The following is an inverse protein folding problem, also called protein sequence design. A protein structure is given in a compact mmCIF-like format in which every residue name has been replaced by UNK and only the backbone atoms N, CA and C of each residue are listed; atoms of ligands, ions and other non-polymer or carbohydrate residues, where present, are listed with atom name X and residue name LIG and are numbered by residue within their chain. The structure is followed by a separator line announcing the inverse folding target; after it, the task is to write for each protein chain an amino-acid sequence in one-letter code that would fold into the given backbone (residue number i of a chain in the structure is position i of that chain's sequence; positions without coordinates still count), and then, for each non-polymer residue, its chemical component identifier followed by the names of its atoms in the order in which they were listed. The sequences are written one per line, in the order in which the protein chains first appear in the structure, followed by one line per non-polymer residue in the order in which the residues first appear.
data_IF_349462790183
#
_entry.id   IF_349462790183
#
_cell.length_a   1.000
_cell.length_b   1.000
_cell.length_c   1.000
_cell.angle_alpha   90.00
_cell.angle_beta   90.00
_cell.angle_gamma   90.00
#
_symmetry.space_group_name_H-M   'P 1'
#
loop_
_entity.id
_entity.type
_entity.pdbx_description
1 polymer ?
#
# COMPACT_ATOMS: atom_id res chain seq x y z
N UNK A 1 6.48 -31.46 46.77
CA UNK A 1 6.19 -32.23 45.52
C UNK A 1 5.31 -31.18 44.50
N UNK A 2 6.35 -30.64 43.85
CA UNK A 2 6.77 -29.26 43.00
C UNK A 2 5.72 -30.35 41.65
N UNK A 3 4.69 -29.10 41.33
CA UNK A 3 3.91 -29.40 40.12
C UNK A 3 4.63 -28.53 39.02
N UNK A 4 5.45 -28.91 38.42
CA UNK A 4 6.10 -28.65 37.18
C UNK A 4 4.72 -28.47 36.26
N UNK A 5 4.66 -27.57 35.70
CA UNK A 5 3.38 -27.69 34.52
C UNK A 5 3.77 -26.88 33.34
N UNK A 6 4.54 -27.57 32.50
CA UNK A 6 5.09 -27.06 31.00
C UNK A 6 4.07 -26.33 30.25
N UNK A 7 4.18 -25.26 29.53
CA UNK A 7 3.34 -24.67 28.86
C UNK A 7 3.42 -24.82 27.40
N UNK A 8 2.47 -25.42 26.32
CA UNK A 8 2.81 -26.09 25.39
C UNK A 8 3.91 -25.12 24.18
N UNK A 9 4.26 -25.74 23.54
CA UNK A 9 4.79 -26.01 21.95
C UNK A 9 4.67 -24.52 21.30
N UNK A 10 5.80 -23.85 21.64
CA UNK A 10 5.78 -22.97 20.27
C UNK A 10 6.94 -23.41 19.62
N UNK A 11 7.09 -23.83 18.60
CA UNK A 11 7.83 -23.85 17.45
C UNK A 11 8.58 -22.61 17.10
N UNK A 12 9.55 -22.26 17.87
CA UNK A 12 10.32 -21.40 17.49
C UNK A 12 11.54 -21.71 16.54
N UNK A 13 11.21 -21.24 15.45
CA UNK A 13 13.17 -21.72 14.63
C UNK A 13 14.01 -20.61 14.82
N UNK A 14 14.92 -20.59 15.96
CA UNK A 14 15.92 -19.42 16.50
C UNK A 14 16.60 -19.93 16.00
N UNK A 15 17.31 -19.56 14.43
CA UNK A 15 18.44 -19.44 14.13
C UNK A 15 19.61 -18.87 14.81
N UNK A 16 20.10 -18.95 15.91
CA UNK A 16 21.43 -19.08 16.23
C UNK A 16 22.82 -18.65 15.36
N UNK A 17 22.77 -17.15 14.98
CA UNK A 17 23.94 -17.24 14.25
C UNK A 17 25.29 -17.00 15.69
N UNK A 18 25.85 -18.26 15.74
CA UNK A 18 26.94 -18.00 16.69
C UNK A 18 27.68 -17.09 16.15
N UNK A 19 28.20 -16.02 16.96
CA UNK A 19 29.68 -15.27 16.65
C UNK A 19 29.95 -14.71 17.72
N UNK A 20 31.25 -15.23 18.37
CA UNK A 20 31.82 -15.16 19.43
C UNK A 20 31.54 -14.06 20.56
N UNK A 21 30.95 -14.63 21.91
CA UNK A 21 30.93 -13.63 23.06
C UNK A 21 29.86 -12.84 23.45
N UNK A 22 28.69 -12.57 22.92
CA UNK A 22 27.62 -11.59 23.06
C UNK A 22 26.05 -12.33 23.24
N UNK A 23 25.59 -13.01 23.38
CA UNK A 23 24.40 -13.76 23.83
C UNK A 23 23.39 -12.60 22.93
N UNK A 24 23.09 -12.53 21.81
CA UNK A 24 22.02 -11.72 21.22
C UNK A 24 21.09 -12.29 20.84
N UNK A 25 19.57 -12.66 21.88
CA UNK A 25 18.86 -13.34 21.11
C UNK A 25 17.78 -12.53 20.84
N UNK A 26 18.06 -12.99 18.79
CA UNK A 26 16.96 -12.41 18.22
C UNK A 26 15.72 -13.26 17.81
N UNK A 27 14.73 -12.97 18.35
CA UNK A 27 13.64 -13.44 18.05
C UNK A 27 13.21 -13.18 16.58
N UNK A 28 13.27 -14.27 15.86
CA UNK A 28 12.42 -14.12 14.25
C UNK A 28 11.11 -14.70 14.87
N UNK A 29 10.75 -13.21 14.97
CA UNK A 29 8.90 -13.58 15.16
C UNK A 29 8.30 -13.94 13.73
N UNK A 30 7.59 -15.31 13.05
CA UNK A 30 7.05 -15.14 12.41
C UNK A 30 6.03 -14.63 11.47
N UNK A 31 6.45 -13.75 10.29
CA UNK A 31 6.06 -13.12 9.84
C UNK A 31 4.40 -12.78 8.86
N UNK A 32 3.29 -13.11 10.26
CA UNK A 32 2.38 -12.73 10.03
C UNK A 32 1.15 -11.64 9.78
N UNK A 33 2.38 -10.38 10.36
CA UNK A 33 1.80 -9.28 9.47
C UNK A 33 2.87 -8.77 8.88
N UNK A 34 3.89 -9.28 8.04
CA UNK A 34 4.03 -8.67 6.89
C UNK A 34 3.44 -9.52 5.97
N UNK A 35 2.94 -11.01 6.15
CA UNK A 35 2.20 -11.30 4.80
C UNK A 35 0.49 -9.97 4.88
N UNK A 36 0.06 -10.03 6.23
CA UNK A 36 -1.11 -9.05 6.19
C UNK A 36 -0.46 -7.25 5.29
N UNK A 37 0.77 -7.01 5.79
CA UNK A 37 0.67 -5.74 5.24
C UNK A 37 1.43 -5.71 3.44
N UNK A 38 2.07 -6.51 3.00
CA UNK A 38 2.42 -7.27 1.82
C UNK A 38 0.75 -7.02 0.72
N UNK A 39 0.02 -7.88 1.38
CA UNK A 39 -1.37 -7.84 0.48
C UNK A 39 -2.28 -6.77 0.74
N UNK A 40 -2.34 -5.58 1.50
CA UNK A 40 -2.96 -4.49 1.63
C UNK A 40 -2.11 -3.58 0.61
N UNK A 41 -0.83 -3.42 0.63
CA UNK A 41 -0.08 -3.14 -0.86
C UNK A 41 -0.10 -3.45 -2.15
N UNK A 42 -0.54 -4.51 -2.34
CA UNK A 42 -1.08 -4.79 -3.68
C UNK A 42 -2.21 -4.19 -4.03
N UNK A 43 -3.16 -4.14 -3.04
CA UNK A 43 -4.50 -3.74 -3.22
C UNK A 43 -4.69 -2.67 -3.73
N UNK A 44 -3.72 -1.55 -2.86
CA UNK A 44 -3.75 -0.04 -2.72
C UNK A 44 -2.91 0.16 -4.16
N UNK A 45 -1.99 -0.77 -4.62
CA UNK A 45 -1.12 -0.73 -5.98
C UNK A 45 -1.53 -0.67 -7.14
N UNK A 46 -2.59 -1.82 -6.76
CA UNK A 46 -3.46 -2.28 -8.24
C UNK A 46 -4.39 -1.21 -8.31
N UNK A 47 -5.31 -0.52 -7.43
CA UNK A 47 -6.77 0.67 -7.25
C UNK A 47 -5.62 1.94 -7.90
N UNK A 48 -4.78 2.50 -7.13
CA UNK A 48 -4.16 3.23 -7.78
C UNK A 48 -3.77 3.43 -9.45
N UNK A 49 -3.25 2.12 -10.13
CA UNK A 49 -2.80 2.09 -11.30
C UNK A 49 -4.17 1.92 -12.25
N UNK A 50 -5.16 1.52 -11.24
CA UNK A 50 -6.72 1.39 -12.76
C UNK A 50 -7.08 2.90 -12.71
N UNK A 51 -6.90 3.60 -11.51
CA UNK A 51 -7.26 5.30 -11.74
C UNK A 51 -6.42 6.12 -12.34
N UNK A 52 -5.32 5.38 -12.26
CA UNK A 52 -4.53 6.15 -12.81
C UNK A 52 -4.12 6.13 -14.18
N UNK A 53 -4.11 4.92 -14.54
CA UNK A 53 -4.86 4.13 -16.47
C UNK A 53 -6.12 5.15 -17.02
N UNK A 54 -7.29 4.62 -16.32
CA UNK A 54 -8.18 5.79 -16.50
C UNK A 54 -8.48 7.08 -16.77
N UNK A 55 -7.47 7.38 -15.95
CA UNK A 55 -7.16 8.92 -16.06
C UNK A 55 -6.58 9.47 -16.86
N UNK A 56 -5.22 8.66 -17.52
CA UNK A 56 -4.42 8.72 -19.04
C UNK A 56 -5.15 8.42 -20.21
N UNK A 57 -6.35 7.78 -20.06
CA UNK A 57 -7.34 7.40 -21.29
C UNK A 57 -8.43 8.91 -21.21
N UNK A 58 -8.90 9.20 -20.52
CA UNK A 58 -9.55 10.20 -20.23
C UNK A 58 -8.52 11.74 -20.63
N UNK A 59 -7.16 12.22 -19.96
CA UNK A 59 -6.66 12.82 -20.41
C UNK A 59 -6.48 12.98 -22.14
N UNK A 60 -5.73 11.22 -22.10
CA UNK A 60 -5.69 11.09 -23.77
C UNK A 60 -6.64 11.76 -24.91
N UNK A 61 -8.14 11.58 -24.33
CA UNK A 61 -9.18 12.07 -25.25
C UNK A 61 -8.70 13.45 -25.23
N UNK A 62 -8.65 13.98 -24.40
CA UNK A 62 -8.68 15.58 -23.94
C UNK A 62 -7.93 16.11 -25.36
N UNK A 63 -6.66 15.50 -25.29
CA UNK A 63 -5.55 15.77 -26.15
C UNK A 63 -6.21 15.54 -27.59
N UNK A 64 -6.99 14.35 -27.77
CA UNK A 64 -6.91 13.84 -29.01
C UNK A 64 -8.37 15.27 -29.79
N UNK A 65 -9.11 15.09 -28.84
CA UNK A 65 -9.87 16.49 -28.87
C UNK A 65 -9.47 17.93 -29.40
N UNK A 66 -8.48 18.17 -28.86
CA UNK A 66 -7.88 19.38 -28.89
C UNK A 66 -7.20 19.47 -30.47
N UNK A 67 -6.42 18.22 -30.68
CA UNK A 67 -5.98 17.87 -31.82
C UNK A 67 -6.98 17.86 -33.32
N UNK A 68 -8.17 18.22 -33.07
CA UNK A 68 -9.37 17.64 -34.01
C UNK A 68 -9.03 16.19 -34.52
N UNK A 69 -8.53 15.44 -34.12
CA UNK A 69 -8.57 13.47 -34.36
C UNK A 69 -9.30 12.91 -34.88
N UNK A 70 -9.40 12.74 -36.02
CA UNK A 70 -9.97 11.92 -36.98
C UNK A 70 -11.05 11.13 -36.08
N UNK A 71 -12.08 11.08 -35.84
CA UNK A 71 -12.70 10.00 -35.26
C UNK A 71 -13.39 8.97 -35.64
N UNK A 72 -13.25 8.56 -37.02
CA UNK A 72 -12.93 7.09 -37.93
C UNK A 72 -11.71 6.33 -37.88
N UNK A 73 -10.52 7.01 -36.70
CA UNK A 73 -9.34 6.15 -36.99
C UNK A 73 -9.36 5.38 -35.96
N UNK A 74 -9.31 3.98 -36.22
CA UNK A 74 -9.50 2.70 -34.92
C UNK A 74 -9.00 3.03 -33.43
N UNK A 75 -8.04 3.65 -33.49
CA UNK A 75 -6.76 4.41 -32.41
C UNK A 75 -8.19 5.03 -31.44
N UNK A 76 -8.11 6.21 -31.99
CA UNK A 76 -8.83 7.65 -31.51
C UNK A 76 -10.48 7.20 -31.29
N UNK A 77 -11.12 6.66 -31.72
CA UNK A 77 -12.45 5.65 -32.12
C UNK A 77 -12.54 4.94 -30.51
N UNK A 78 -11.47 3.86 -30.24
CA UNK A 78 -11.63 2.97 -29.40
C UNK A 78 -11.01 3.79 -27.65
N UNK A 79 -10.60 4.84 -27.82
CA UNK A 79 -10.44 5.82 -26.95
C UNK A 79 -11.94 6.55 -26.68
N UNK A 80 -12.02 6.73 -27.20
CA UNK A 80 -13.56 7.58 -27.07
C UNK A 80 -14.88 6.73 -26.66
N UNK A 81 -14.92 5.13 -27.51
CA UNK A 81 -15.53 4.62 -26.63
C UNK A 81 -15.45 4.12 -25.43
N UNK A 82 -14.19 3.64 -24.75
CA UNK A 82 -13.88 3.24 -23.52
C UNK A 82 -14.37 4.35 -22.65
N UNK A 83 -13.93 5.61 -22.65
CA UNK A 83 -13.92 6.59 -21.85
C UNK A 83 -15.02 7.59 -21.75
N UNK A 84 -15.66 6.89 -22.73
CA UNK A 84 -17.68 7.02 -22.88
C UNK A 84 -18.17 6.69 -21.50
N UNK A 85 -18.06 5.17 -21.28
CA UNK A 85 -17.96 4.51 -19.94
C UNK A 85 -18.39 5.37 -18.73
N UNK A 86 -17.28 5.94 -18.39
CA UNK A 86 -16.82 6.22 -17.39
C UNK A 86 -17.12 7.94 -17.33
N UNK A 87 -17.51 8.89 -18.69
CA UNK A 87 -18.37 9.87 -18.71
C UNK A 87 -19.97 10.23 -18.88
N UNK A 88 -20.51 8.66 -19.12
CA UNK A 88 -21.89 9.01 -18.70
C UNK A 88 -22.50 9.76 -17.45
N UNK A 89 -21.97 9.29 -16.16
CA UNK A 89 -22.47 10.16 -15.33
C UNK A 89 -22.21 11.60 -15.00
N UNK A 90 -21.53 12.43 -15.47
CA UNK A 90 -20.90 13.66 -16.09
C UNK A 90 -21.47 14.24 -17.68
N UNK A 91 -21.99 13.19 -18.25
CA UNK A 91 -22.60 13.94 -19.58
C UNK A 91 -24.19 14.90 -19.30
N UNK A 92 -23.79 15.90 -19.93
CA UNK A 92 -24.72 17.45 -19.70
C UNK A 92 -24.05 17.91 -18.44
N UNK A 93 -23.18 17.81 -17.74
CA UNK A 93 -22.97 19.01 -16.83
C UNK A 93 -22.52 20.10 -17.24
N UNK A 94 -22.00 20.49 -18.52
CA UNK A 94 -21.22 21.52 -19.01
C UNK A 94 -21.66 21.25 -20.98
N UNK A 95 -21.79 22.57 -21.46
CA UNK A 95 -21.72 22.87 -22.10
C UNK A 95 -19.90 22.72 -22.99
N UNK A 96 -19.67 21.86 -24.09
CA UNK A 96 -18.28 21.75 -24.03
C UNK A 96 -18.22 23.22 -25.49
N UNK A 97 -17.27 24.06 -25.40
CA UNK A 97 -16.86 24.98 -26.12
C UNK A 97 -16.19 24.21 -27.13
N UNK A 98 -16.70 24.80 -28.86
CA UNK A 98 -15.78 24.76 -30.35
C UNK A 98 -15.63 25.71 -30.74
N UNK A 99 -14.49 25.62 -31.17
CA UNK A 99 -13.89 26.70 -31.85
C UNK A 99 -13.26 25.69 -33.45
N UNK A 100 -13.70 25.80 -34.17
CA UNK A 100 -13.45 25.40 -35.81
C UNK A 100 -12.97 24.47 -35.91
N UNK A 101 -13.62 23.38 -35.09
CA UNK A 101 -13.52 21.91 -35.22
C UNK A 101 -12.63 21.34 -33.87
N UNK A 102 -11.82 21.83 -33.09
CA UNK A 102 -11.58 21.81 -31.86
C UNK A 102 -12.51 22.34 -30.74
N UNK A 103 -12.41 21.14 -29.66
CA UNK A 103 -13.25 20.75 -28.98
C UNK A 103 -12.75 20.32 -27.61
N UNK A 104 -13.16 21.83 -26.91
CA UNK A 104 -12.40 21.66 -25.13
C UNK A 104 -13.38 20.98 -24.81
N UNK A 105 -13.77 19.55 -24.40
CA UNK A 105 -14.45 18.39 -23.51
C UNK A 105 -13.83 19.25 -22.26
N UNK A 106 -14.65 20.20 -21.39
CA UNK A 106 -14.61 20.55 -20.07
C UNK A 106 -15.24 19.16 -19.16
N UNK A 107 -16.14 18.51 -19.09
CA UNK A 107 -16.94 17.26 -19.21
C UNK A 107 -15.90 15.99 -18.70
N UNK A 108 -14.72 16.35 -19.39
CA UNK A 108 -13.69 15.39 -19.61
C UNK A 108 -12.71 15.97 -18.24
N UNK A 109 -12.36 17.05 -18.45
CA UNK A 109 -11.42 17.62 -17.19
C UNK A 109 -12.20 17.54 -16.24
N UNK A 110 -13.48 17.94 -15.79
CA UNK A 110 -14.33 17.62 -14.64
C UNK A 110 -14.12 16.17 -13.96
N UNK A 111 -14.28 14.95 -15.04
CA UNK A 111 -13.97 14.01 -14.90
C UNK A 111 -13.08 13.14 -13.96
N UNK A 112 -11.77 13.49 -14.86
CA UNK A 112 -10.39 13.68 -14.39
C UNK A 112 -9.99 13.89 -13.01
N UNK A 113 -10.25 15.48 -12.70
CA UNK A 113 -10.80 15.72 -11.54
C UNK A 113 -11.32 15.12 -10.35
N UNK A 114 -12.55 14.72 -10.38
CA UNK A 114 -13.43 13.93 -9.77
C UNK A 114 -12.84 12.59 -9.57
N UNK A 115 -12.33 11.72 -10.70
CA UNK A 115 -11.66 10.23 -10.46
C UNK A 115 -10.62 10.67 -9.67
N UNK A 116 -9.56 11.60 -9.83
CA UNK A 116 -8.05 12.00 -8.78
C UNK A 116 -8.34 11.64 -7.65
N UNK A 117 -9.36 12.80 -6.85
CA UNK A 117 -10.64 12.49 -5.66
C UNK A 117 -10.58 11.26 -5.45
N UNK A 118 -11.56 10.53 -6.18
CA UNK A 118 -11.91 9.68 -5.63
C UNK A 118 -10.72 8.49 -5.10
N UNK A 119 -9.70 8.32 -6.32
CA UNK A 119 -8.33 7.83 -6.06
C UNK A 119 -7.72 8.01 -4.69
N UNK A 120 -7.54 9.28 -4.23
CA UNK A 120 -7.21 9.86 -3.54
C UNK A 120 -8.00 9.87 -1.74
N UNK A 121 -8.81 9.80 -1.96
CA UNK A 121 -9.74 9.17 -0.99
C UNK A 121 -9.84 7.92 -0.70
N UNK A 122 -9.90 7.37 -1.50
CA UNK A 122 -9.58 5.42 -1.28
C UNK A 122 -8.42 5.12 -0.85
N UNK A 123 -7.27 5.60 -1.54
CA UNK A 123 -6.30 5.23 -0.97
C UNK A 123 -5.81 6.04 0.80
N UNK A 124 -6.49 7.05 1.14
CA UNK A 124 -6.63 7.44 2.34
C UNK A 124 -7.39 6.59 3.45
N UNK A 125 -8.22 6.16 2.75
CA UNK A 125 -9.48 5.26 3.26
C UNK A 125 -8.51 4.09 4.42
N UNK A 126 -7.72 3.50 2.84
CA UNK A 126 -6.96 2.23 3.25
C UNK A 126 -6.03 2.39 4.40
N UNK A 127 -5.51 3.79 4.00
CA UNK A 127 -4.36 3.93 5.45
C UNK A 127 -4.84 4.26 6.53
N UNK A 128 -6.16 4.78 7.03
CA UNK A 128 -6.98 4.81 7.69
C UNK A 128 -7.56 3.69 8.66
N UNK A 129 -7.80 2.74 7.68
CA UNK A 129 -8.62 1.41 8.26
C UNK A 129 -7.13 0.90 8.62
N UNK A 130 -5.90 0.92 8.06
CA UNK A 130 -4.52 -0.22 8.30
C UNK A 130 -3.76 0.54 8.94
N UNK A 131 -3.15 1.65 9.06
CA UNK A 131 -1.91 2.28 9.83
C UNK A 131 -2.56 2.43 11.24
N UNK A 132 -2.62 0.74 11.92
CA UNK A 132 -2.55 1.03 13.54
C UNK A 132 -0.87 1.20 14.10
N UNK A 133 -0.74 2.30 14.85
CA UNK A 133 0.73 2.56 14.64
C UNK A 133 1.21 1.61 15.91
N UNK A 134 1.87 0.54 15.68
CA UNK A 134 2.37 -0.73 16.50
C UNK A 134 3.59 0.63 17.55
N UNK A 135 2.75 0.80 18.73
CA UNK A 135 3.35 1.08 19.54
C UNK A 135 4.42 -0.33 20.20
N UNK A 136 5.93 0.05 19.37
CA UNK A 136 7.01 -1.38 19.18
C UNK A 136 7.56 -0.51 20.93
N UNK A 137 7.20 -0.71 21.88
CA UNK A 137 7.67 -0.57 23.07
C UNK A 137 8.80 -1.84 23.31
N UNK A 138 10.06 -1.73 22.85
CA UNK A 138 11.20 -2.38 22.81
C UNK A 138 11.63 -2.45 24.25
N UNK A 139 10.88 -3.55 25.36
CA UNK A 139 11.64 -3.54 26.46
C UNK A 139 12.47 -4.65 26.21
N UNK A 140 14.17 -3.48 26.12
CA UNK A 140 15.48 -4.47 26.05
C UNK A 140 15.48 -4.70 27.73
N UNK A 141 15.10 -6.32 27.63
CA UNK A 141 15.90 -6.24 29.00
C UNK A 141 17.71 -6.82 28.82
N UNK A 142 18.40 -5.68 29.44
CA UNK A 142 19.91 -5.60 30.24
C UNK A 142 19.35 -6.70 31.58
N UNK A 143 20.17 -7.85 30.90
CA UNK A 143 20.02 -8.93 32.11
C UNK A 143 21.54 -8.35 33.04
N UNK A 144 21.69 -7.46 34.13
CA UNK A 144 22.23 -6.94 34.21
C UNK A 144 23.11 -8.62 35.50
N UNK A 145 24.52 -8.80 34.74
CA UNK A 145 25.27 -9.87 35.32
C UNK A 145 25.64 -9.40 36.94
N UNK A 146 24.91 -9.75 38.21
CA UNK A 146 25.24 -9.77 39.38
C UNK A 146 26.14 -10.54 39.55
N UNK A 147 27.07 -9.58 39.82
CA UNK A 147 28.59 -9.80 40.46
C UNK A 147 28.63 -10.85 41.60
N UNK A 148 27.48 -11.17 42.03
CA UNK A 148 27.14 -12.82 42.87
C UNK A 148 27.12 -13.92 42.78
N UNK A 149 27.13 -13.71 41.08
CA UNK A 149 27.27 -15.42 40.65
C UNK A 149 28.34 -15.86 40.34
N UNK A 150 29.22 -15.03 40.25
CA UNK A 150 31.16 -15.39 39.86
C UNK A 150 31.39 -15.85 41.05
N UNK A 151 31.23 -15.60 42.06
CA UNK A 151 31.68 -15.67 43.82
C UNK A 151 31.50 -17.15 44.33
N UNK A 152 30.06 -17.45 43.61
CA UNK A 152 30.32 -18.56 44.23
C UNK A 152 30.75 -19.57 43.55
N UNK A 153 30.89 -19.21 42.20
CA UNK A 153 31.58 -20.40 41.28
C UNK A 153 33.43 -20.72 42.15
N UNK A 154 33.77 -19.46 42.40
CA UNK A 154 35.17 -19.39 42.82
C UNK A 154 35.22 -20.59 44.16
N UNK A 155 34.25 -20.63 44.63
CA UNK A 155 34.44 -21.53 46.21
C UNK A 155 34.18 -23.04 46.48
N UNK A 156 33.65 -23.55 45.26
CA UNK A 156 33.69 -25.10 44.87
C UNK A 156 34.73 -25.53 44.28
N UNK A 157 36.22 -25.34 44.36
CA UNK A 157 37.40 -25.77 43.77
C UNK A 157 38.35 -25.57 44.56
#
# INVERSE_FOLDING_TARGET
MSVNTHPFDQRQDVRVKQQSGVERREIVTEDLNAQRLQTLERVSALVTFLFSLLEGLIGLRVLLKLMEANPRNAFASSIYNFTNLFLAPFSGLTINPNAGGIVLEITSIVAMIVYALLAWAIIRLVWLVFYQPSNRTVTTYERERSPLDDSRKATEK
#
